data_IF_966806862919
#
_entry.id   IF_966806862919
#
_cell.length_a   1.000
_cell.length_b   1.000
_cell.length_c   1.000
_cell.angle_alpha   90.00
_cell.angle_beta   90.00
_cell.angle_gamma   90.00
#
_symmetry.space_group_name_H-M   'P 1'
#
loop_
_entity.id
_entity.type
_entity.pdbx_description
1 polymer ?
#
# COMPACT_ATOMS: atom_id res chain seq x y z
N UNK A 1 41.53 -6.65 17.16
CA UNK A 1 41.49 -7.63 18.25
C UNK A 1 40.42 -7.69 18.64
N UNK A 2 40.18 -9.18 18.95
CA UNK A 2 40.96 -10.42 19.27
C UNK A 2 39.90 -11.32 18.29
N UNK A 3 41.17 -12.37 17.57
CA UNK A 3 41.81 -13.55 17.85
C UNK A 3 40.66 -14.71 18.78
N UNK A 4 40.42 -15.40 17.94
CA UNK A 4 40.76 -17.13 18.15
C UNK A 4 40.62 -17.67 19.53
N UNK A 5 39.69 -18.99 19.37
CA UNK A 5 39.91 -20.36 19.60
C UNK A 5 39.73 -21.54 18.83
N UNK A 6 41.01 -22.19 19.12
CA UNK A 6 41.46 -23.41 18.23
C UNK A 6 41.16 -24.98 19.02
N UNK A 7 40.83 -26.20 18.14
CA UNK A 7 41.32 -27.30 18.41
C UNK A 7 40.80 -27.88 19.68
N UNK A 8 40.10 -28.82 19.56
CA UNK A 8 41.21 -30.87 19.87
C UNK A 8 40.93 -31.69 19.12
N UNK A 9 42.00 -32.05 18.99
CA UNK A 9 42.05 -33.55 18.28
C UNK A 9 41.78 -34.35 18.87
N UNK A 10 41.41 -35.62 17.59
CA UNK A 10 41.69 -36.91 18.52
C UNK A 10 42.00 -37.84 16.70
N UNK A 11 42.88 -38.61 16.94
CA UNK A 11 43.44 -39.39 16.15
C UNK A 11 43.13 -41.29 16.76
N UNK A 12 42.62 -41.79 15.61
CA UNK A 12 42.90 -43.19 15.53
C UNK A 12 42.61 -43.99 14.22
N UNK A 13 43.97 -44.45 13.53
CA UNK A 13 43.76 -45.27 12.65
C UNK A 13 43.25 -46.55 12.84
N UNK A 14 42.59 -47.27 11.67
CA UNK A 14 42.92 -49.13 11.83
C UNK A 14 42.54 -49.16 10.23
N UNK A 15 43.58 -49.90 9.56
CA UNK A 15 43.62 -50.48 7.97
C UNK A 15 42.89 -51.74 8.02
N UNK A 16 41.58 -51.89 7.50
CA UNK A 16 41.20 -52.64 6.94
C UNK A 16 41.24 -53.72 5.68
N UNK A 17 41.71 -54.24 4.95
CA UNK A 17 41.54 -54.72 3.27
C UNK A 17 40.11 -55.44 3.20
N UNK A 18 39.41 -55.38 2.37
CA UNK A 18 37.95 -56.68 2.27
C UNK A 18 37.57 -56.35 1.07
N UNK A 19 37.27 -56.92 -0.30
CA UNK A 19 36.46 -57.14 -1.62
C UNK A 19 35.91 -56.11 -1.97
N UNK A 20 36.80 -55.05 -3.34
CA UNK A 20 35.26 -54.49 -4.15
C UNK A 20 34.72 -55.61 -5.04
N UNK A 21 33.43 -55.68 -4.05
CA UNK A 21 32.49 -56.41 -4.92
C UNK A 21 31.78 -55.09 -5.58
N UNK A 22 32.06 -55.14 -7.09
CA UNK A 22 31.62 -54.23 -8.12
C UNK A 22 30.34 -54.69 -8.18
N UNK A 23 29.30 -54.56 -7.26
CA UNK A 23 27.55 -54.54 -7.55
C UNK A 23 27.14 -53.47 -8.82
N UNK A 24 26.88 -54.42 -9.63
CA UNK A 24 26.27 -53.99 -10.88
C UNK A 24 24.99 -52.89 -10.52
N UNK A 25 25.67 -51.79 -10.75
CA UNK A 25 24.47 -50.53 -10.74
C UNK A 25 23.68 -51.11 -11.38
N UNK A 26 22.06 -51.25 -11.25
CA UNK A 26 21.01 -51.07 -12.29
C UNK A 26 20.80 -49.51 -12.77
N UNK A 27 20.76 -49.68 -14.24
CA UNK A 27 20.26 -48.47 -14.85
C UNK A 27 19.61 -47.22 -14.14
N UNK A 28 19.67 -45.83 -13.77
CA UNK A 28 19.01 -45.42 -13.14
C UNK A 28 17.67 -44.98 -14.14
N UNK A 29 16.75 -45.66 -13.59
CA UNK A 29 15.49 -45.27 -14.34
C UNK A 29 15.49 -43.85 -14.70
N UNK A 30 14.97 -43.01 -15.55
CA UNK A 30 14.87 -41.58 -15.94
C UNK A 30 14.13 -40.93 -14.86
N UNK A 31 14.40 -40.30 -13.97
CA UNK A 31 13.52 -39.54 -13.34
C UNK A 31 12.51 -39.30 -14.28
N UNK A 32 11.17 -39.69 -13.66
CA UNK A 32 9.99 -38.81 -14.36
C UNK A 32 10.11 -37.68 -13.95
N UNK A 33 9.01 -36.66 -14.67
CA UNK A 33 9.40 -35.40 -14.12
C UNK A 33 8.46 -35.12 -13.44
N UNK A 34 8.36 -34.77 -12.38
CA UNK A 34 7.86 -34.18 -11.10
C UNK A 34 6.58 -33.22 -11.32
N UNK A 35 5.48 -33.76 -11.35
CA UNK A 35 4.62 -33.12 -11.45
C UNK A 35 4.17 -31.87 -10.16
N UNK A 36 4.08 -31.02 -10.78
CA UNK A 36 4.06 -29.52 -10.09
C UNK A 36 3.35 -29.47 -8.52
N UNK A 37 3.66 -29.48 -7.67
CA UNK A 37 3.18 -29.46 -6.53
C UNK A 37 1.70 -28.01 -6.42
N UNK A 38 0.86 -28.85 -5.67
CA UNK A 38 -0.21 -27.74 -6.10
C UNK A 38 -0.36 -26.53 -5.04
N UNK A 39 -0.40 -25.57 -5.85
CA UNK A 39 -0.11 -24.20 -5.30
C UNK A 39 -0.71 -23.85 -3.96
N UNK A 40 -0.11 -23.86 -3.06
CA UNK A 40 -0.45 -23.52 -2.12
C UNK A 40 -1.58 -22.17 -2.02
N UNK A 41 -2.29 -21.64 -1.59
CA UNK A 41 -3.34 -20.32 -1.66
C UNK A 41 -2.38 -19.10 -1.23
N UNK A 42 -1.93 -18.94 -1.68
CA UNK A 42 -1.32 -17.54 -1.62
C UNK A 42 -1.96 -16.22 -0.42
N UNK A 43 -1.84 -16.45 0.37
CA UNK A 43 -2.72 -15.57 1.57
C UNK A 43 -2.49 -14.29 1.19
N UNK A 44 -4.21 -13.87 0.71
CA UNK A 44 -3.80 -12.41 -0.07
C UNK A 44 -2.96 -12.02 1.41
N UNK A 45 -2.13 -10.98 1.56
CA UNK A 45 -1.91 -9.53 2.31
C UNK A 45 -2.95 -8.12 2.50
N UNK A 46 -3.76 -8.56 1.52
CA UNK A 46 -5.06 -7.33 1.44
C UNK A 46 -6.21 -8.14 2.45
N UNK A 47 -6.67 -6.92 2.78
CA UNK A 47 -7.91 -7.48 3.85
C UNK A 47 -8.60 -5.44 3.51
N UNK A 48 -9.85 -6.51 3.67
CA UNK A 48 -11.11 -5.24 3.97
C UNK A 48 -11.08 -4.88 5.35
N UNK A 49 -10.87 -3.22 5.00
CA UNK A 49 -10.51 -2.46 6.37
C UNK A 49 -11.73 -1.54 6.22
N UNK A 50 -12.85 -1.53 7.48
CA UNK A 50 -13.96 -0.57 7.79
C UNK A 50 -13.15 0.29 8.40
N UNK A 51 -13.66 1.63 8.77
CA UNK A 51 -13.19 2.65 9.31
C UNK A 51 -14.26 2.77 10.81
N UNK A 52 -13.39 2.73 11.78
CA UNK A 52 -13.92 3.07 13.12
C UNK A 52 -15.58 3.48 13.41
N UNK A 53 -15.70 4.60 12.21
CA UNK A 53 -16.76 5.61 12.17
C UNK A 53 -18.02 4.47 11.34
N UNK A 54 -17.35 3.62 10.47
CA UNK A 54 -18.14 2.72 9.22
C UNK A 54 -18.60 3.73 8.05
N UNK A 55 -17.66 4.83 8.15
CA UNK A 55 -18.08 6.13 7.21
C UNK A 55 -17.26 5.74 6.03
N UNK A 56 -16.28 4.49 5.40
CA UNK A 56 -15.62 3.81 4.33
C UNK A 56 -15.51 2.42 4.84
N UNK A 57 -15.25 2.31 3.47
CA UNK A 57 -14.41 0.53 3.57
C UNK A 57 -13.11 0.65 2.62
N UNK A 58 -12.16 0.29 2.70
CA UNK A 58 -10.96 -0.17 1.64
C UNK A 58 -10.62 -1.34 1.81
N UNK A 59 -10.29 -1.97 0.93
CA UNK A 59 -8.70 -2.98 0.79
C UNK A 59 -7.47 -2.30 1.36
N UNK A 60 -6.62 -2.74 2.49
CA UNK A 60 -5.42 -2.03 3.00
C UNK A 60 -4.78 -3.87 3.07
N UNK A 61 -3.53 -3.35 2.65
CA UNK A 61 -2.25 -4.11 2.86
C UNK A 61 -2.26 -4.27 4.58
N UNK A 62 -2.79 -5.57 5.19
CA UNK A 62 -2.48 -5.92 6.77
C UNK A 62 -3.74 -5.30 7.51
N UNK A 63 -3.29 -4.51 8.82
CA UNK A 63 -3.84 -3.61 9.53
C UNK A 63 -3.43 -2.43 9.14
N UNK A 64 -4.09 -1.29 8.68
CA UNK A 64 -3.12 0.06 8.97
C UNK A 64 -3.16 0.87 10.12
N UNK A 65 -1.94 1.48 10.27
CA UNK A 65 -1.34 2.26 11.28
C UNK A 65 -2.34 3.84 11.25
N UNK A 66 -2.61 4.24 12.56
CA UNK A 66 -3.59 5.40 12.10
C UNK A 66 -2.80 6.17 13.43
N UNK A 67 -2.72 6.82 12.84
CA UNK A 67 -2.03 8.44 12.85
C UNK A 67 -2.76 9.97 12.55
N UNK A 68 -2.74 10.85 13.71
CA UNK A 68 -3.75 11.82 13.52
C UNK A 68 -3.04 13.07 13.40
N UNK A 69 -3.29 13.69 12.30
CA UNK A 69 -2.12 14.80 11.87
C UNK A 69 -2.48 16.11 12.08
N UNK A 70 -2.19 17.31 12.89
CA UNK A 70 -3.22 18.53 12.56
C UNK A 70 -2.26 19.12 11.54
N UNK A 71 -3.36 20.21 10.39
CA UNK A 71 -2.97 20.88 9.59
C UNK A 71 -3.73 22.22 9.29
N UNK A 72 -2.71 23.39 9.08
CA UNK A 72 -3.17 24.11 8.60
C UNK A 72 -3.94 24.68 7.18
N UNK A 73 -5.21 25.14 7.12
CA UNK A 73 -5.64 25.05 6.00
C UNK A 73 -6.19 26.71 5.63
N UNK A 74 -7.36 27.07 4.66
CA UNK A 74 -8.10 27.80 4.83
C UNK A 74 -9.23 28.56 5.24
N UNK A 75 -9.44 27.15 6.31
CA UNK A 75 -10.70 27.14 7.38
C UNK A 75 -9.94 27.03 8.68
N UNK A 76 -8.63 27.47 8.37
CA UNK A 76 -8.01 27.19 10.46
C UNK A 76 -7.61 25.93 10.59
N UNK A 77 -7.27 25.17 11.07
CA UNK A 77 -6.34 24.19 11.67
C UNK A 77 -7.18 23.32 12.10
N UNK A 78 -6.96 22.01 11.02
CA UNK A 78 -7.72 20.62 10.73
C UNK A 78 -6.93 19.31 11.58
N UNK A 79 -7.87 18.64 11.54
CA UNK A 79 -7.25 17.34 12.41
C UNK A 79 -7.40 16.18 11.22
N UNK A 80 -6.48 15.61 10.43
CA UNK A 80 -6.46 15.02 9.78
C UNK A 80 -6.35 13.41 10.31
N UNK A 81 -7.19 12.17 10.27
CA UNK A 81 -7.22 10.92 10.26
C UNK A 81 -6.42 10.01 8.91
N UNK A 82 -5.65 9.91 9.79
CA UNK A 82 -4.63 9.39 8.45
C UNK A 82 -4.44 7.56 9.12
N UNK A 83 -4.75 6.93 7.72
CA UNK A 83 -5.06 5.57 7.88
C UNK A 83 -3.37 4.88 6.67
N UNK A 84 -2.34 4.38 7.59
CA UNK A 84 -1.14 4.08 6.48
C UNK A 84 -1.01 2.45 6.77
N UNK A 85 -0.93 1.83 5.44
CA UNK A 85 -0.79 0.58 5.40
C UNK A 85 0.60 0.56 4.28
N UNK A 86 1.36 -0.40 4.07
CA UNK A 86 2.10 -0.66 3.32
C UNK A 86 2.85 -2.38 3.59
N UNK A 87 3.30 -3.10 2.43
CA UNK A 87 3.28 -4.19 2.07
C UNK A 87 4.88 -4.03 2.50
N UNK A 88 5.42 -5.56 3.57
CA UNK A 88 7.24 -5.51 3.97
C UNK A 88 8.02 -5.18 2.93
N UNK A 89 7.83 -5.68 1.77
CA UNK A 89 8.58 -5.52 0.71
C UNK A 89 8.30 -5.17 -0.66
N UNK A 90 7.42 -3.76 0.19
CA UNK A 90 7.23 -2.81 -1.14
C UNK A 90 7.32 -1.29 -0.34
N UNK A 91 8.40 -0.55 -0.84
CA UNK A 91 8.18 1.15 -0.29
C UNK A 91 6.86 1.98 -1.11
N UNK A 92 5.67 1.19 -1.81
CA UNK A 92 4.10 1.90 -2.26
C UNK A 92 3.32 1.96 -0.66
N UNK A 93 3.26 3.26 -0.44
CA UNK A 93 2.31 3.57 1.06
C UNK A 93 1.06 3.67 0.15
N UNK A 94 0.21 3.26 0.87
CA UNK A 94 -1.59 3.35 0.54
C UNK A 94 -1.99 4.13 1.63
N UNK A 95 -2.63 5.21 1.88
CA UNK A 95 -2.78 6.15 2.69
C UNK A 95 -4.28 6.24 2.36
N UNK A 96 -5.61 6.47 3.59
CA UNK A 96 -7.04 7.39 3.60
C UNK A 96 -6.59 7.91 4.76
N UNK A 97 -7.07 9.45 4.54
CA UNK A 97 -6.92 10.31 4.92
C UNK A 97 -8.43 11.22 5.32
N UNK A 98 -9.26 11.29 6.39
CA UNK A 98 -9.95 12.40 6.10
C UNK A 98 -10.04 13.59 6.94
N UNK A 99 -10.41 14.57 6.97
CA UNK A 99 -10.96 15.86 8.15
C UNK A 99 -12.18 16.21 8.06
N UNK A 100 -13.19 16.28 8.97
CA UNK A 100 -14.35 17.01 8.92
C UNK A 100 -13.99 18.62 9.11
N UNK A 101 -15.65 19.27 8.44
CA UNK A 101 -15.41 20.65 8.14
C UNK A 101 -16.40 21.27 9.88
N UNK A 102 -15.65 22.29 9.48
CA UNK A 102 -17.21 22.63 11.22
C UNK A 102 -18.25 22.52 10.14
N UNK A 103 -19.10 22.88 10.69
CA UNK A 103 -20.41 22.49 10.39
C UNK A 103 -20.92 23.44 9.61
N UNK A 104 -20.92 24.64 9.52
CA UNK A 104 -21.29 25.92 8.21
C UNK A 104 -20.75 25.86 7.18
N UNK A 105 -19.28 25.46 7.11
CA UNK A 105 -18.71 25.18 6.08
C UNK A 105 -19.06 23.94 4.92
N UNK A 106 -18.80 22.86 5.51
CA UNK A 106 -19.07 21.68 4.84
C UNK A 106 -20.84 21.79 3.91
N UNK A 107 -21.63 22.18 5.05
CA UNK A 107 -23.20 22.57 4.48
C UNK A 107 -23.23 23.57 3.08
N UNK A 108 -22.73 24.58 3.77
CA UNK A 108 -22.54 26.09 2.64
C UNK A 108 -21.73 25.85 1.37
N UNK A 109 -20.51 25.28 1.40
CA UNK A 109 -20.05 25.35 0.41
C UNK A 109 -19.92 24.11 -1.01
N UNK A 110 -19.74 24.71 -2.15
CA UNK A 110 -19.98 23.88 -3.03
C UNK A 110 -18.85 22.98 -3.21
N UNK A 111 -19.54 21.71 -2.92
CA UNK A 111 -18.27 20.44 -3.42
C UNK A 111 -17.25 20.56 -4.00
N UNK A 112 -17.55 21.11 -5.53
CA UNK A 112 -16.39 21.23 -6.41
C UNK A 112 -15.02 22.67 -5.58
N UNK A 113 -16.04 23.41 -5.09
CA UNK A 113 -14.31 24.24 -4.48
C UNK A 113 -14.03 23.79 -3.47
N UNK A 114 -14.15 23.00 -2.65
CA UNK A 114 -13.72 21.94 -1.64
C UNK A 114 -12.91 21.24 -2.20
N UNK A 115 -12.89 20.48 -3.66
CA UNK A 115 -12.21 19.92 -4.10
C UNK A 115 -11.41 20.62 -5.25
N UNK A 116 -11.25 21.58 -5.33
CA UNK A 116 -10.39 22.47 -6.18
C UNK A 116 -9.37 23.13 -4.69
N UNK A 117 -9.81 23.63 -4.00
CA UNK A 117 -8.71 24.45 -2.80
C UNK A 117 -8.10 22.83 -2.40
N UNK A 118 -8.53 21.73 -2.54
CA UNK A 118 -8.01 20.20 -1.56
C UNK A 118 -6.93 20.49 -2.35
N UNK A 119 -6.77 19.80 -3.87
CA UNK A 119 -6.17 20.27 -5.14
C UNK A 119 -4.70 20.96 -4.58
N UNK A 120 -5.01 22.48 -4.65
CA UNK A 120 -3.79 23.36 -4.52
C UNK A 120 -3.27 23.28 -3.35
N UNK A 121 -3.90 22.53 -1.74
CA UNK A 121 -3.27 22.31 -1.05
C UNK A 121 -2.18 21.62 -1.09
N UNK A 122 -2.96 20.28 -1.51
CA UNK A 122 -2.15 19.06 -1.85
C UNK A 122 -0.73 19.40 -2.16
N UNK A 123 -0.84 20.28 -3.19
CA UNK A 123 0.70 20.25 -4.32
C UNK A 123 1.48 20.83 -3.66
N UNK A 124 0.49 22.25 -3.25
CA UNK A 124 1.44 23.65 -2.76
C UNK A 124 2.23 23.19 -1.13
N UNK A 125 1.21 22.27 -0.47
CA UNK A 125 1.67 21.59 1.09
C UNK A 125 3.08 20.58 0.69
N UNK A 126 3.01 19.72 -0.20
CA UNK A 126 3.86 18.40 -0.94
C UNK A 126 5.06 19.31 -1.98
N UNK A 127 4.99 20.37 -1.69
CA UNK A 127 5.61 20.94 -3.08
C UNK A 127 6.00 20.51 -3.87
N UNK A 128 5.08 19.86 -4.96
CA UNK A 128 4.80 19.20 -5.85
C UNK A 128 4.76 19.47 -7.22
N UNK A 129 5.00 19.17 -8.43
CA UNK A 129 4.15 20.11 -9.58
C UNK A 129 2.63 18.90 -9.88
N UNK A 130 1.51 19.44 -10.26
CA UNK A 130 0.16 18.65 -10.98
C UNK A 130 1.06 17.95 -12.07
N UNK A 131 0.48 16.73 -12.41
CA UNK A 131 0.91 15.70 -13.67
C UNK A 131 -0.41 15.03 -14.37
N UNK A 132 -2.01 15.46 -13.39
CA UNK A 132 -3.14 14.73 -14.20
C UNK A 132 -4.20 15.43 -13.19
N UNK A 133 -5.06 15.31 -13.99
CA UNK A 133 -6.34 15.33 -12.91
C UNK A 133 -7.71 15.35 -13.73
N UNK A 134 -8.57 14.92 -12.96
CA UNK A 134 -10.28 14.37 -13.74
C UNK A 134 -11.17 14.51 -12.70
N UNK A 135 -12.38 15.28 -12.89
CA UNK A 135 -13.51 14.80 -12.52
C UNK A 135 -13.54 13.06 -12.25
N UNK A 136 -14.43 12.62 -11.17
CA UNK A 136 -14.88 11.24 -10.81
C UNK A 136 -16.09 11.44 -9.75
N UNK A 137 -16.76 10.24 -9.32
CA UNK A 137 -17.50 10.18 -8.40
C UNK A 137 -17.43 8.82 -7.51
N UNK A 138 -17.53 9.38 -6.55
CA UNK A 138 -17.94 7.90 -5.67
C UNK A 138 -18.75 7.29 -6.20
N UNK A 139 -18.58 5.63 -5.02
CA UNK A 139 -19.96 4.43 -5.57
C UNK A 139 -21.29 4.91 -5.83
N UNK A 140 -21.46 5.96 -4.72
CA UNK A 140 -22.91 6.10 -3.99
C UNK A 140 -22.79 7.25 -4.97
N UNK A 141 -22.56 7.83 -5.51
CA UNK A 141 -22.50 9.36 -6.21
C UNK A 141 -22.00 10.70 -5.69
N UNK A 142 -21.72 10.91 -4.31
CA UNK A 142 -20.60 11.79 -3.97
C UNK A 142 -19.68 12.59 -4.67
N UNK A 143 -19.74 13.86 -5.31
CA UNK A 143 -18.68 14.66 -5.89
C UNK A 143 -17.34 14.12 -5.42
N UNK A 144 -16.37 14.02 -6.81
CA UNK A 144 -14.74 14.11 -6.31
C UNK A 144 -14.23 14.07 -7.34
N UNK A 145 -12.59 14.07 -6.97
CA UNK A 145 -11.51 14.66 -7.80
C UNK A 145 -10.19 13.47 -7.77
N UNK A 146 -10.16 13.10 -9.37
CA UNK A 146 -8.66 12.20 -9.00
C UNK A 146 -7.40 13.43 -9.18
N UNK A 147 -6.20 13.27 -8.47
CA UNK A 147 -4.96 14.03 -9.16
C UNK A 147 -4.02 13.17 -8.91
N UNK A 148 -3.22 13.75 -9.96
CA UNK A 148 -1.79 13.12 -9.82
C UNK A 148 -0.72 14.31 -9.70
N UNK A 149 0.61 13.81 -8.87
CA UNK A 149 1.48 14.84 -8.77
C UNK A 149 2.56 14.49 -8.48
N UNK A 150 3.62 15.03 -8.71
CA UNK A 150 5.36 14.32 -8.14
C UNK A 150 5.69 15.45 -7.39
N UNK A 151 6.44 14.76 -6.32
CA UNK A 151 7.38 15.80 -5.74
C UNK A 151 9.00 16.22 -6.12
N UNK A 152 9.26 16.73 -5.70
CA UNK A 152 11.21 16.70 -5.96
C UNK A 152 12.31 15.52 -5.80
N UNK A 153 11.34 14.87 -5.06
CA UNK A 153 12.01 13.59 -5.17
C UNK A 153 11.61 12.16 -5.96
N UNK A 154 10.31 12.85 -6.94
CA UNK A 154 10.54 11.58 -8.17
C UNK A 154 9.32 10.88 -7.89
N UNK A 155 8.77 10.88 -6.64
CA UNK A 155 7.27 10.01 -6.00
C UNK A 155 6.52 10.57 -6.45
N UNK A 156 5.38 9.76 -7.07
CA UNK A 156 4.12 9.98 -7.75
C UNK A 156 3.13 9.94 -6.80
N UNK A 157 2.17 10.90 -6.36
CA UNK A 157 0.90 10.59 -5.76
C UNK A 157 -0.02 10.46 -6.51
N UNK A 158 -0.89 9.57 -6.51
CA UNK A 158 -2.42 9.31 -6.90
C UNK A 158 -2.89 9.68 -6.32
N UNK A 159 -4.04 10.72 -5.86
CA UNK A 159 -5.15 11.04 -5.28
C UNK A 159 -6.86 11.09 -5.50
N UNK A 160 -7.21 10.49 -4.71
CA UNK A 160 -8.83 10.06 -4.95
C UNK A 160 -9.29 10.94 -3.65
N UNK A 161 -9.97 11.99 -4.30
CA UNK A 161 -10.96 12.97 -2.96
C UNK A 161 -12.28 12.90 -2.85
N UNK A 162 -12.79 12.84 -2.24
CA UNK A 162 -14.30 12.86 -2.26
C UNK A 162 -14.67 13.89 -1.12
N UNK A 163 -15.94 14.23 -1.25
CA UNK A 163 -16.95 15.14 -0.31
C UNK A 163 -18.22 14.49 -0.04
N UNK A 164 -18.03 14.21 1.11
CA UNK A 164 -19.31 13.36 1.48
C UNK A 164 -19.75 13.82 3.10
N UNK A 165 -20.65 14.38 3.63
CA UNK A 165 -21.93 14.65 5.22
C UNK A 165 -20.50 15.24 5.41
N UNK A 166 -20.63 16.60 5.04
CA UNK A 166 -19.19 17.35 5.84
C UNK A 166 -17.68 16.80 6.10
N UNK A 167 -17.26 16.45 5.04
CA UNK A 167 -15.98 15.71 5.29
C UNK A 167 -15.43 15.34 4.06
N UNK A 168 -13.87 15.64 4.23
CA UNK A 168 -13.14 15.56 2.55
C UNK A 168 -12.67 14.30 2.94
N UNK A 169 -12.48 13.10 2.26
CA UNK A 169 -11.90 11.95 2.39
C UNK A 169 -11.15 12.18 1.45
N UNK A 170 -9.72 11.15 1.44
CA UNK A 170 -8.68 11.44 0.35
C UNK A 170 -7.50 9.99 0.44
N UNK A 171 -8.05 9.44 -1.08
CA UNK A 171 -7.45 7.83 -0.92
C UNK A 171 -6.05 8.17 -1.97
N UNK A 172 -4.99 7.29 -0.81
CA UNK A 172 -3.66 8.03 -1.96
C UNK A 172 -2.82 6.47 -2.03
N UNK A 173 -2.15 6.49 -3.25
CA UNK A 173 -1.25 5.79 -3.31
C UNK A 173 -0.19 6.97 -3.83
N UNK A 174 1.40 6.33 -3.10
CA UNK A 174 2.88 7.09 -3.09
C UNK A 174 3.73 6.15 -3.34
N UNK A 175 3.80 6.10 -4.68
CA UNK A 175 4.59 5.27 -5.09
C UNK A 175 6.12 6.07 -6.08
N UNK A 176 7.18 5.40 -6.63
CA UNK A 176 8.52 5.69 -7.70
C UNK A 176 7.22 5.93 -8.94
N UNK A 177 7.72 6.51 -9.89
CA UNK A 177 7.60 5.81 -11.21
C UNK A 177 7.92 4.93 -11.53
N UNK A 178 8.81 3.71 -11.55
CA UNK A 178 9.12 2.32 -11.56
C UNK A 178 7.96 1.43 -10.74
N UNK A 179 7.07 2.12 -9.71
CA UNK A 179 6.62 1.19 -9.18
C UNK A 179 5.06 1.43 -9.72
N UNK A 180 4.83 3.16 -10.28
CA UNK A 180 3.71 3.30 -10.70
C UNK A 180 3.53 2.30 -11.85
N UNK A 181 4.67 2.38 -13.04
CA UNK A 181 4.20 1.12 -14.15
C UNK A 181 3.97 -0.33 -13.32
N UNK A 182 4.92 -0.57 -12.88
CA UNK A 182 4.93 -2.32 -12.23
C UNK A 182 4.03 -2.68 -11.49
N UNK A 183 3.48 -1.93 -10.68
CA UNK A 183 2.42 -2.35 -9.76
C UNK A 183 0.67 -1.29 -10.32
N UNK A 184 0.87 -0.79 -11.36
CA UNK A 184 -0.10 -0.20 -11.85
C UNK A 184 -1.76 -0.66 -11.41
N UNK A 185 -1.59 -2.44 -11.80
CA UNK A 185 -2.75 -3.04 -11.52
C UNK A 185 -3.11 -3.03 -9.48
N UNK A 186 -2.13 -3.07 -8.94
CA UNK A 186 -2.41 -3.13 -7.53
C UNK A 186 -2.85 -1.69 -6.90
N UNK A 187 -2.29 -0.63 -7.60
CA UNK A 187 -2.44 0.39 -7.05
C UNK A 187 -3.62 0.90 -7.35
N UNK A 188 -4.07 0.89 -8.93
CA UNK A 188 -5.39 1.00 -8.89
C UNK A 188 -6.50 0.10 -8.44
N UNK A 189 -6.22 -1.69 -8.19
CA UNK A 189 -7.05 -2.08 -7.39
C UNK A 189 -7.65 -1.95 -5.98
N UNK A 190 -6.23 -0.99 -5.29
CA UNK A 190 -6.36 -0.44 -4.35
C UNK A 190 -7.81 1.03 -4.13
N UNK A 191 -7.19 1.61 -4.98
CA UNK A 191 -7.72 2.76 -5.13
C UNK A 191 -9.28 2.58 -5.41
N UNK A 192 -9.68 1.26 -6.64
CA UNK A 192 -10.91 1.34 -6.89
C UNK A 192 -11.60 0.47 -5.45
N UNK A 193 -11.21 -0.10 -4.53
CA UNK A 193 -11.97 -0.83 -3.48
C UNK A 193 -12.21 0.23 -2.68
N UNK A 194 -11.72 1.45 -2.39
CA UNK A 194 -12.62 2.47 -1.96
C UNK A 194 -14.25 2.64 -2.02
N UNK A 195 -14.81 2.80 -0.64
CA UNK A 195 -15.85 2.32 -1.17
C UNK A 195 -16.58 3.69 0.15
N UNK A 196 -17.00 4.81 -0.44
CA UNK A 196 -18.25 5.50 0.94
C UNK A 196 -18.83 4.40 1.23
N UNK A 197 -19.71 4.44 2.54
CA UNK A 197 -20.93 3.94 3.14
C UNK A 197 -22.29 5.02 3.39
N UNK A 198 -21.57 6.22 3.18
CA UNK A 198 -22.50 6.83 4.12
C UNK A 198 -23.78 7.18 2.51
N UNK A 199 -25.27 7.30 3.54
CA UNK A 199 -26.37 7.31 2.47
C UNK A 199 -26.40 9.09 1.36
N UNK A 200 -26.88 9.23 0.35
CA UNK A 200 -26.62 10.40 -0.27
C UNK A 200 -27.77 11.13 0.44
#
# INVERSE_FOLDING_TARGET
MAKRVLLFLITTALLCSGFTRVEARPPQRPLSPTKPAPNKPIKSEWKLFTAPDGSFTVLMPGMPKVITQTQKTYMGEINLQVFVGQLANQEVAYIVAYNDFPHSYGQMTNPQLILNNAQILAVKTTQSNLIGQRRISSSNGHPGKEIEYVNSGGKITKNRMYVADGRLYQVMAIATKKQQHTLSQTINGYLNSFQLVLKK
#
